data_IF_810446693031
#
_entry.id   IF_810446693031
#
_cell.length_a   1.000
_cell.length_b   1.000
_cell.length_c   1.000
_cell.angle_alpha   90.00
_cell.angle_beta   90.00
_cell.angle_gamma   90.00
#
_symmetry.space_group_name_H-M   'P 1'
#
loop_
_entity.id
_entity.type
_entity.pdbx_description
1 polymer ?
#
# COMPACT_ATOMS: atom_id res chain seq x y z
N UNK A 1 -31.18 29.87 -20.99
CA UNK A 1 -31.90 29.04 -20.39
C UNK A 1 -31.06 27.93 -20.84
N UNK A 2 -29.81 27.71 -21.88
CA UNK A 2 -28.74 26.34 -21.71
C UNK A 2 -28.36 26.28 -20.40
N UNK A 3 -27.91 27.19 -19.52
CA UNK A 3 -27.16 27.07 -18.57
C UNK A 3 -27.85 26.67 -17.31
N UNK A 4 -29.15 26.85 -17.11
CA UNK A 4 -30.07 26.06 -15.84
C UNK A 4 -30.16 25.07 -16.39
N UNK A 5 -30.48 24.15 -17.78
CA UNK A 5 -30.55 22.79 -17.64
C UNK A 5 -28.91 22.02 -17.53
N UNK A 6 -28.13 22.46 -17.56
CA UNK A 6 -26.59 22.21 -17.50
C UNK A 6 -26.55 22.21 -16.05
N UNK A 7 -27.24 23.30 -14.80
CA UNK A 7 -27.13 22.75 -13.72
C UNK A 7 -28.41 21.49 -13.01
N UNK A 8 -29.25 21.97 -13.62
CA UNK A 8 -30.12 20.79 -13.34
C UNK A 8 -29.86 19.39 -13.36
N UNK A 9 -29.24 19.46 -14.53
CA UNK A 9 -28.70 18.18 -15.23
C UNK A 9 -27.20 17.78 -13.72
N UNK A 10 -26.16 18.70 -13.35
CA UNK A 10 -25.43 18.11 -12.64
C UNK A 10 -26.18 18.04 -11.45
N UNK A 11 -27.19 18.42 -10.75
CA UNK A 11 -27.39 18.26 -9.04
C UNK A 11 -28.05 17.06 -9.86
N UNK A 12 -28.77 16.48 -10.65
CA UNK A 12 -29.65 15.02 -10.51
C UNK A 12 -28.49 13.99 -10.60
N UNK A 13 -27.48 14.56 -11.37
CA UNK A 13 -26.61 13.79 -11.31
C UNK A 13 -25.51 13.28 -10.70
N UNK A 14 -25.28 14.43 -9.25
CA UNK A 14 -24.85 14.25 -8.11
C UNK A 14 -25.58 13.38 -6.86
N UNK A 15 -27.13 13.76 -7.19
CA UNK A 15 -28.00 13.10 -6.58
C UNK A 15 -28.20 11.57 -6.59
N UNK A 16 -27.96 11.07 -7.86
CA UNK A 16 -28.25 9.33 -8.06
C UNK A 16 -26.56 8.98 -7.80
N UNK A 17 -25.59 9.85 -8.04
CA UNK A 17 -24.14 9.53 -8.06
C UNK A 17 -24.27 8.88 -6.15
N UNK A 18 -24.74 10.45 -5.65
CA UNK A 18 -24.66 10.23 -3.87
C UNK A 18 -25.15 8.56 -3.55
N UNK A 19 -26.29 8.44 -3.98
CA UNK A 19 -27.38 7.76 -3.51
C UNK A 19 -26.76 6.32 -3.97
N UNK A 20 -25.89 6.30 -5.54
CA UNK A 20 -25.58 5.04 -5.54
C UNK A 20 -23.98 4.47 -4.66
N UNK A 21 -23.99 5.96 -3.87
CA UNK A 21 -22.23 5.67 -3.15
C UNK A 21 -22.66 5.09 -2.04
N UNK A 22 -23.89 5.69 -1.12
CA UNK A 22 -24.02 5.19 -0.06
C UNK A 22 -25.06 3.87 -0.11
N UNK A 23 -25.76 3.67 -1.59
CA UNK A 23 -25.71 2.07 -1.16
C UNK A 23 -24.85 0.95 -1.48
N UNK A 24 -24.23 1.45 -1.88
CA UNK A 24 -22.69 0.65 -2.54
C UNK A 24 -21.84 0.67 -0.77
N UNK A 25 -22.03 1.61 0.16
CA UNK A 25 -21.43 1.46 1.50
C UNK A 25 -22.09 0.89 2.27
N UNK A 26 -23.55 0.94 2.41
CA UNK A 26 -24.58 0.02 3.10
C UNK A 26 -24.51 -1.73 2.75
N UNK A 27 -24.23 -2.02 1.73
CA UNK A 27 -24.13 -3.62 0.69
C UNK A 27 -22.76 -3.91 1.41
N UNK A 28 -21.59 -2.58 1.67
CA UNK A 28 -20.47 -3.30 2.18
C UNK A 28 -19.97 -3.41 3.46
N UNK A 29 -20.74 -2.72 3.95
CA UNK A 29 -20.90 -2.89 5.70
C UNK A 29 -21.76 -4.00 6.07
N UNK A 30 -22.68 -3.93 5.67
CA UNK A 30 -23.67 -5.60 5.61
C UNK A 30 -22.91 -6.53 5.23
N UNK A 31 -22.18 -6.90 4.62
CA UNK A 31 -21.18 -7.85 4.19
C UNK A 31 -20.30 -8.43 5.03
N UNK A 32 -19.68 -6.94 5.34
CA UNK A 32 -18.09 -6.99 6.08
C UNK A 32 -18.76 -7.53 7.83
N UNK A 33 -19.97 -7.01 8.06
CA UNK A 33 -20.61 -7.47 9.58
C UNK A 33 -20.87 -9.07 9.46
N UNK A 34 -21.62 -9.71 8.54
CA UNK A 34 -22.09 -10.69 7.89
C UNK A 34 -21.08 -11.89 8.33
N UNK A 35 -19.72 -11.19 7.87
CA UNK A 35 -18.33 -12.33 7.73
C UNK A 35 -17.37 -12.05 8.93
N UNK A 36 -17.96 -11.39 10.37
CA UNK A 36 -17.07 -10.72 11.05
C UNK A 36 -16.61 -12.08 11.68
N UNK A 37 -14.92 -11.89 11.69
CA UNK A 37 -14.50 -13.40 12.28
C UNK A 37 -13.82 -13.98 11.34
N UNK A 38 -14.62 -14.19 10.11
CA UNK A 38 -13.98 -15.00 8.75
C UNK A 38 -12.88 -13.91 8.08
N UNK A 39 -11.67 -14.39 8.01
CA UNK A 39 -10.46 -12.98 8.11
C UNK A 39 -10.71 -13.63 6.27
N UNK A 40 -10.64 -14.59 5.86
CA UNK A 40 -10.64 -15.42 3.93
C UNK A 40 -11.74 -14.42 3.36
N UNK A 41 -13.11 -14.67 3.90
CA UNK A 41 -13.73 -14.18 3.10
C UNK A 41 -13.81 -12.36 3.48
N UNK A 42 -13.87 -11.76 4.56
CA UNK A 42 -13.28 -10.34 4.34
C UNK A 42 -12.21 -10.28 3.44
N UNK A 43 -11.58 -10.94 3.51
CA UNK A 43 -10.39 -10.60 2.24
C UNK A 43 -10.27 -10.56 0.75
N UNK A 44 -11.54 -11.56 0.43
CA UNK A 44 -12.45 -11.61 -0.79
C UNK A 44 -12.92 -10.55 -1.51
N UNK A 45 -13.66 -10.25 0.26
CA UNK A 45 -14.86 -8.66 -0.28
C UNK A 45 -14.03 -7.33 -0.36
N UNK A 46 -13.03 -7.41 0.33
CA UNK A 46 -11.87 -6.37 0.24
C UNK A 46 -11.62 -6.48 -1.51
N UNK A 47 -11.10 -7.41 -1.58
CA UNK A 47 -10.55 -8.09 -2.89
C UNK A 47 -10.96 -7.56 -3.94
N UNK A 48 -12.39 -8.02 -4.01
CA UNK A 48 -13.15 -7.30 -4.98
C UNK A 48 -14.01 -5.85 -5.04
N UNK A 49 -13.60 -5.20 -4.12
CA UNK A 49 -14.18 -4.08 -3.77
C UNK A 49 -13.08 -2.98 -4.56
N UNK A 50 -11.96 -3.51 -4.41
CA UNK A 50 -10.29 -2.76 -4.48
C UNK A 50 -10.19 -3.00 -5.76
N UNK A 51 -10.30 -4.18 -6.44
CA UNK A 51 -9.72 -4.54 -8.06
C UNK A 51 -11.08 -3.89 -9.17
N UNK A 52 -10.81 -2.59 -8.57
CA UNK A 52 -10.74 -1.94 -10.25
C UNK A 52 -10.48 -2.58 -10.94
N UNK A 53 -11.06 -2.70 -12.31
CA UNK A 53 -10.27 -3.14 -13.53
C UNK A 53 -8.89 -2.25 -13.13
N UNK A 54 -8.24 -2.14 -13.38
CA UNK A 54 -6.70 -1.79 -13.36
C UNK A 54 -6.53 -2.39 -14.88
N UNK A 55 -6.98 -1.32 -15.27
CA UNK A 55 -6.41 -1.14 -17.21
C UNK A 55 -4.84 -0.61 -16.51
N UNK A 56 -4.33 -1.58 -16.28
CA UNK A 56 -3.05 -0.87 -16.21
C UNK A 56 -2.04 -0.55 -17.57
N UNK A 57 -2.37 0.67 -17.76
CA UNK A 57 -1.64 1.12 -18.81
C UNK A 57 0.01 1.33 -17.84
N UNK A 58 0.72 0.52 -19.03
CA UNK A 58 2.16 0.49 -18.55
C UNK A 58 2.65 1.87 -18.90
N UNK A 59 3.19 2.44 -17.19
CA UNK A 59 3.83 3.63 -16.85
C UNK A 59 4.62 3.96 -18.08
N UNK A 60 4.08 5.02 -19.56
CA UNK A 60 5.23 5.22 -20.49
C UNK A 60 5.77 6.93 -20.52
N UNK A 61 5.67 7.40 -19.22
CA UNK A 61 6.63 8.37 -19.25
C UNK A 61 6.55 8.98 -17.17
N UNK A 62 7.89 9.16 -17.05
CA UNK A 62 8.22 10.17 -15.88
C UNK A 62 8.59 12.04 -16.07
N UNK A 63 8.16 12.34 -15.76
CA UNK A 63 8.15 13.60 -16.13
C UNK A 63 9.11 13.99 -14.61
N UNK A 64 10.54 14.25 -14.75
CA UNK A 64 11.39 15.19 -14.06
C UNK A 64 11.54 15.94 -14.32
N UNK A 65 11.24 17.12 -13.55
CA UNK A 65 11.78 18.86 -13.49
C UNK A 65 11.35 19.37 -15.23
N UNK A 66 12.14 19.63 -15.66
CA UNK A 66 12.03 20.06 -17.23
C UNK A 66 12.38 19.21 -18.79
N UNK A 67 12.34 18.11 -18.09
CA UNK A 67 12.34 16.88 -18.83
C UNK A 67 11.58 15.36 -18.51
N UNK A 68 11.45 14.79 -20.03
CA UNK A 68 10.84 13.79 -19.43
C UNK A 68 11.39 12.63 -19.92
N UNK A 69 11.21 11.38 -18.90
CA UNK A 69 11.89 10.07 -19.66
C UNK A 69 10.63 9.22 -19.62
N UNK A 70 10.73 8.49 -21.05
CA UNK A 70 10.04 7.60 -21.66
C UNK A 70 10.72 6.20 -22.16
N UNK A 71 12.13 6.07 -22.05
CA UNK A 71 13.23 5.29 -21.74
C UNK A 71 12.67 4.32 -21.22
N UNK A 72 12.13 2.92 -20.92
CA UNK A 72 11.69 1.97 -20.02
C UNK A 72 13.07 1.99 -18.91
N UNK A 73 14.21 1.87 -19.26
CA UNK A 73 15.12 1.33 -18.29
C UNK A 73 15.53 2.58 -17.57
N UNK A 74 15.65 3.69 -18.42
CA UNK A 74 15.46 4.90 -17.56
C UNK A 74 14.74 5.44 -16.28
N UNK A 75 13.37 5.03 -17.00
CA UNK A 75 12.40 4.91 -16.49
C UNK A 75 12.34 3.88 -14.86
N UNK A 76 13.04 2.92 -14.91
CA UNK A 76 13.11 1.82 -13.95
C UNK A 76 14.43 2.19 -12.90
N UNK A 77 15.69 3.20 -13.38
CA UNK A 77 16.30 3.65 -13.05
C UNK A 77 16.12 4.33 -11.91
N UNK A 78 15.19 5.80 -12.62
CA UNK A 78 14.72 6.71 -11.80
C UNK A 78 13.55 6.50 -10.77
N UNK A 79 13.04 5.38 -10.70
CA UNK A 79 12.10 4.95 -10.11
C UNK A 79 13.11 4.17 -8.44
N UNK A 80 13.88 3.48 -9.03
CA UNK A 80 14.54 2.44 -7.96
C UNK A 80 15.74 3.59 -6.78
N UNK A 81 15.80 4.86 -8.15
CA UNK A 81 17.04 5.89 -7.05
C UNK A 81 15.72 6.82 -6.70
N UNK A 82 14.48 7.26 -7.25
CA UNK A 82 13.68 8.11 -6.01
C UNK A 82 13.75 6.67 -4.77
N UNK A 83 13.13 5.99 -5.08
CA UNK A 83 12.87 4.84 -3.74
C UNK A 83 13.73 4.62 -2.88
N UNK A 84 15.18 4.46 -3.49
CA UNK A 84 16.01 4.29 -2.82
C UNK A 84 16.69 5.43 -1.63
N UNK A 85 16.65 6.44 -2.48
CA UNK A 85 16.79 8.35 -1.91
C UNK A 85 15.77 8.56 -0.66
N UNK A 86 14.67 7.81 -0.61
CA UNK A 86 13.89 7.99 0.58
C UNK A 86 14.17 7.93 1.91
N UNK A 87 14.67 6.30 1.83
CA UNK A 87 15.54 6.26 3.31
C UNK A 87 16.30 7.26 3.79
N UNK A 88 17.09 8.03 3.10
CA UNK A 88 18.19 9.03 2.90
C UNK A 88 17.47 9.98 4.01
N UNK A 89 16.44 10.74 2.91
CA UNK A 89 16.19 12.16 2.93
C UNK A 89 15.13 12.04 4.03
N UNK A 90 14.62 11.10 4.53
CA UNK A 90 13.85 10.71 5.62
C UNK A 90 14.67 10.73 7.29
N UNK A 91 15.89 10.05 7.18
CA UNK A 91 16.94 9.89 7.81
C UNK A 91 17.66 11.97 8.26
N UNK A 92 17.44 12.37 7.45
CA UNK A 92 17.97 13.65 7.69
C UNK A 92 17.24 14.27 7.49
N UNK A 93 15.79 14.50 7.81
CA UNK A 93 14.75 15.07 8.19
C UNK A 93 14.58 14.74 9.70
N UNK A 94 14.70 13.45 10.45
CA UNK A 94 14.42 12.99 11.94
C UNK A 94 15.74 13.59 12.21
N UNK A 95 17.14 13.56 11.52
CA UNK A 95 18.60 14.36 12.45
C UNK A 95 18.03 15.65 12.74
N UNK A 96 17.85 16.34 11.49
CA UNK A 96 17.41 17.63 11.85
C UNK A 96 16.30 18.12 12.54
N UNK A 97 15.36 17.51 12.98
CA UNK A 97 14.35 17.49 13.77
C UNK A 97 14.78 18.12 15.65
N UNK A 98 16.02 17.45 15.59
CA UNK A 98 16.10 17.72 17.03
C UNK A 98 15.76 16.76 18.21
N UNK A 99 14.33 16.16 17.78
CA UNK A 99 14.08 15.17 18.78
C UNK A 99 14.56 13.93 18.95
N UNK A 100 15.94 13.66 20.21
CA UNK A 100 16.41 12.40 20.55
C UNK A 100 15.31 11.28 20.39
N UNK A 101 14.17 11.07 19.72
CA UNK A 101 13.77 9.85 19.74
C UNK A 101 13.87 8.47 19.60
N UNK A 102 14.13 7.62 20.89
CA UNK A 102 14.46 6.68 20.34
C UNK A 102 13.10 6.04 19.88
N UNK A 103 13.87 4.67 19.27
CA UNK A 103 12.50 4.01 18.79
C UNK A 103 12.07 3.15 19.65
N UNK A 104 12.32 3.10 20.53
CA UNK A 104 12.04 2.37 21.91
C UNK A 104 10.57 2.71 22.47
N UNK A 105 10.68 4.34 21.91
CA UNK A 105 9.43 5.65 22.68
C UNK A 105 7.83 4.54 21.71
N UNK A 106 8.08 4.27 20.55
CA UNK A 106 7.25 3.27 19.61
C UNK A 106 7.09 2.36 19.84
N UNK A 107 8.05 1.48 20.49
CA UNK A 107 7.69 -0.07 20.62
C UNK A 107 7.34 -0.09 21.80
N UNK A 108 6.05 -0.51 22.03
CA UNK A 108 5.40 -1.01 23.42
C UNK A 108 6.09 -2.98 23.26
N UNK A 109 6.06 -2.48 24.52
CA UNK A 109 6.90 -4.12 24.95
C UNK A 109 5.37 -5.07 25.09
N UNK A 110 5.79 -6.07 24.02
CA UNK A 110 4.73 -6.87 24.23
C UNK A 110 5.63 -8.68 24.42
N UNK A 111 4.45 -9.02 24.88
CA UNK A 111 5.21 -10.48 25.12
C UNK A 111 5.16 -11.71 24.20
N UNK A 112 4.89 -11.22 23.05
CA UNK A 112 5.59 -12.20 21.76
C UNK A 112 6.39 -10.92 20.51
N UNK A 113 7.60 -11.07 21.28
CA UNK A 113 8.70 -10.25 20.77
C UNK A 113 9.25 -11.61 19.73
N UNK A 114 9.30 -11.75 18.76
CA UNK A 114 10.45 -12.47 18.00
C UNK A 114 11.78 -12.05 18.36
N UNK A 115 12.91 -12.86 18.88
CA UNK A 115 14.30 -12.73 18.77
C UNK A 115 14.66 -13.63 18.09
N UNK A 116 15.90 -12.88 17.16
CA UNK A 116 17.03 -13.43 16.36
C UNK A 116 18.02 -13.94 17.68
N UNK A 117 18.57 -14.89 18.03
CA UNK A 117 18.69 -15.87 18.53
C UNK A 117 20.21 -15.68 17.68
N UNK A 118 21.30 -15.27 17.95
CA UNK A 118 22.56 -15.07 17.29
C UNK A 118 23.44 -16.66 17.14
N UNK A 119 23.73 -16.97 16.05
CA UNK A 119 23.72 -18.49 15.37
C UNK A 119 25.45 -18.36 14.54
N UNK A 120 25.79 -19.69 14.91
CA UNK A 120 27.34 -19.81 14.35
C UNK A 120 26.67 -20.30 13.02
N UNK A 121 28.34 -19.99 11.98
CA UNK A 121 27.80 -20.56 10.56
C UNK A 121 27.50 -22.12 10.76
N UNK A 122 28.49 -22.82 11.74
CA UNK A 122 27.95 -24.80 11.56
C UNK A 122 27.07 -24.90 12.21
N UNK A 123 25.98 -24.39 12.54
CA UNK A 123 24.11 -24.34 13.12
C UNK A 123 23.77 -24.06 11.97
N UNK A 124 23.83 -23.22 11.32
CA UNK A 124 23.24 -22.96 9.98
C UNK A 124 23.30 -23.85 9.01
N UNK A 125 24.47 -24.55 8.62
CA UNK A 125 24.87 -25.27 7.68
C UNK A 125 24.23 -26.61 7.98
N UNK A 126 24.21 -26.82 9.49
CA UNK A 126 22.91 -28.07 10.09
C UNK A 126 22.11 -28.32 9.82
N UNK A 127 21.43 -26.89 9.99
CA UNK A 127 19.75 -26.91 9.33
C UNK A 127 19.55 -26.71 7.85
N UNK A 128 20.29 -26.31 7.11
CA UNK A 128 20.35 -26.67 5.63
C UNK A 128 20.53 -28.42 5.26
N UNK A 129 21.47 -29.07 6.44
CA UNK A 129 21.45 -30.49 5.73
C UNK A 129 20.64 -31.41 6.24
N UNK A 130 19.91 -30.72 7.47
CA UNK A 130 18.79 -31.77 8.02
C UNK A 130 17.11 -31.07 7.23
N UNK A 131 17.07 -30.12 6.36
CA UNK A 131 16.40 -29.32 5.21
C UNK A 131 16.25 -30.52 4.01
N UNK A 132 17.26 -30.64 3.54
CA UNK A 132 17.61 -31.13 2.12
C UNK A 132 17.66 -32.81 2.36
N UNK A 133 17.80 -33.33 3.73
CA UNK A 133 17.47 -34.60 3.33
C UNK A 133 15.68 -35.43 3.83
N UNK A 134 14.69 -34.33 3.90
CA UNK A 134 13.42 -34.14 4.21
C UNK A 134 12.62 -34.14 2.98
N UNK A 135 13.44 -34.07 1.83
CA UNK A 135 12.85 -33.74 0.15
C UNK A 135 13.61 -34.73 -0.40
#
# INVERSE_FOLDING_TARGET
>A
MHATVCMIFKKCHNAVNSEIKQAREKFFKNVLNENEGNSSMTWQIIDKSTLRKIHSSSVKEIKLDKSSISDLLELLSAFNDHFSSIGLKLIDTIQQSGDTLSYLDYVKETKHRFKLKTTDCSTVFLYYLNFSVLI
#
